data_IF_129837849964
#
_entry.id   IF_129837849964
#
_cell.length_a   1.000
_cell.length_b   1.000
_cell.length_c   1.000
_cell.angle_alpha   90.00
_cell.angle_beta   90.00
_cell.angle_gamma   90.00
#
_symmetry.space_group_name_H-M   'P 1'
#
loop_
_entity.id
_entity.type
_entity.pdbx_description
1 polymer ?
#
# COMPACT_ATOMS: atom_id res chain seq x y z
N UNK A 1 -46.20 50.06 -12.55
CA UNK A 1 -45.35 50.51 -11.59
C UNK A 1 -44.53 49.32 -11.50
N UNK A 2 -42.87 49.88 -11.17
CA UNK A 2 -41.91 48.86 -11.20
C UNK A 2 -41.95 47.80 -9.79
N UNK A 3 -42.07 46.37 -9.85
CA UNK A 3 -40.71 45.78 -8.72
C UNK A 3 -39.97 44.47 -9.41
N UNK A 4 -39.25 44.29 -9.71
CA UNK A 4 -38.19 43.22 -10.07
C UNK A 4 -37.72 43.08 -8.93
N UNK A 5 -37.94 41.37 -8.44
CA UNK A 5 -36.49 40.46 -8.12
C UNK A 5 -36.65 39.31 -8.15
N UNK A 6 -35.58 38.85 -9.48
CA UNK A 6 -34.69 38.29 -9.47
C UNK A 6 -34.78 36.89 -8.39
N UNK A 7 -34.23 35.94 -9.71
CA UNK A 7 -33.69 34.47 -9.23
C UNK A 7 -32.97 34.17 -8.33
N UNK A 8 -33.09 32.92 -7.45
CA UNK A 8 -32.56 32.18 -7.27
C UNK A 8 -33.26 31.00 -6.96
N UNK A 9 -32.81 29.52 -8.23
CA UNK A 9 -33.28 28.26 -8.49
C UNK A 9 -31.82 28.04 -8.13
N UNK A 10 -30.98 27.30 -7.51
CA UNK A 10 -30.09 26.50 -7.39
C UNK A 10 -30.24 25.21 -6.76
N UNK A 11 -30.55 24.53 -7.16
CA UNK A 11 -29.90 22.73 -6.13
C UNK A 11 -28.56 23.07 -6.29
N UNK A 12 -27.96 22.67 -5.03
CA UNK A 12 -26.90 22.45 -4.64
C UNK A 12 -27.02 20.89 -4.82
N UNK A 13 -26.54 19.82 -5.06
CA UNK A 13 -26.47 18.34 -4.55
C UNK A 13 -26.07 18.28 -3.05
N UNK A 14 -26.81 17.38 -2.47
CA UNK A 14 -26.36 16.81 -1.30
C UNK A 14 -25.44 15.74 -2.32
N UNK A 15 -23.88 16.00 -1.78
CA UNK A 15 -23.04 15.44 -2.66
C UNK A 15 -22.83 14.11 -1.44
N UNK A 16 -24.11 13.06 -1.23
CA UNK A 16 -23.12 11.67 -0.23
C UNK A 16 -22.14 11.35 -0.99
N UNK A 17 -21.37 11.59 -0.21
CA UNK A 17 -19.74 11.41 0.24
C UNK A 17 -19.89 9.84 -0.17
N UNK A 18 -19.96 9.09 -0.50
CA UNK A 18 -20.17 8.00 -0.92
C UNK A 18 -18.50 7.24 -0.20
N UNK A 19 -18.66 7.11 0.87
CA UNK A 19 -17.86 6.33 2.01
C UNK A 19 -18.05 4.80 1.45
N UNK A 20 -17.48 4.55 0.55
CA UNK A 20 -17.22 3.20 -0.42
C UNK A 20 -15.82 2.98 0.37
N UNK A 21 -16.06 2.00 2.00
CA UNK A 21 -15.22 1.88 2.69
C UNK A 21 -14.20 0.66 2.01
N UNK A 22 -13.94 1.02 0.39
CA UNK A 22 -12.41 0.61 0.18
C UNK A 22 -11.43 1.02 1.15
N UNK A 23 -10.40 0.07 1.34
CA UNK A 23 -9.25 -0.04 2.46
C UNK A 23 -8.41 0.87 2.12
N UNK A 24 -7.32 1.87 2.81
CA UNK A 24 -6.66 3.22 2.34
C UNK A 24 -5.15 2.35 2.70
N UNK A 25 -4.38 2.54 1.54
CA UNK A 25 -3.36 2.54 1.27
C UNK A 25 -1.95 1.90 2.88
N UNK A 26 -2.64 3.18 4.02
CA UNK A 26 -2.15 3.26 5.09
C UNK A 26 -3.02 1.93 5.92
N UNK A 27 -3.78 1.31 5.98
CA UNK A 27 -4.60 0.15 6.30
C UNK A 27 -3.74 -0.88 5.71
N UNK A 28 -3.84 -0.63 4.15
CA UNK A 28 -2.95 -2.18 3.57
C UNK A 28 -1.87 -2.44 4.25
N UNK A 29 -1.13 -1.57 3.97
CA UNK A 29 0.30 -1.68 5.06
C UNK A 29 -0.01 -2.20 5.87
N UNK A 30 -0.68 -1.73 6.87
CA UNK A 30 -0.97 -2.13 8.63
C UNK A 30 -1.46 -4.00 8.61
N UNK A 31 -2.34 -4.11 7.42
CA UNK A 31 -2.34 -5.36 7.37
C UNK A 31 -1.49 -6.38 7.21
N UNK A 32 -0.71 -6.31 5.83
CA UNK A 32 0.40 -6.73 5.12
C UNK A 32 1.36 -6.98 6.44
N UNK A 33 1.75 -6.17 7.54
CA UNK A 33 3.09 -5.87 8.09
C UNK A 33 1.98 -6.88 9.65
N UNK A 34 1.08 -7.19 9.74
CA UNK A 34 0.04 -7.81 10.94
C UNK A 34 0.14 -9.14 10.77
N UNK A 35 -0.14 -9.42 8.71
CA UNK A 35 0.43 -10.90 8.52
C UNK A 35 1.55 -10.92 8.87
N UNK A 36 2.68 -10.16 8.50
CA UNK A 36 4.24 -11.09 8.72
C UNK A 36 4.31 -11.17 10.12
N UNK A 37 4.04 -10.31 11.37
CA UNK A 37 4.16 -10.48 12.52
C UNK A 37 3.47 -11.99 12.78
N UNK A 38 2.18 -12.51 12.20
CA UNK A 38 1.34 -13.57 12.32
C UNK A 38 2.22 -14.74 11.32
N UNK A 39 3.33 -14.76 10.48
CA UNK A 39 3.66 -15.21 9.89
C UNK A 39 3.09 -16.00 8.49
N UNK A 40 1.60 -15.17 8.43
CA UNK A 40 0.25 -15.25 7.54
C UNK A 40 0.91 -15.26 6.10
N UNK A 41 1.70 -16.11 5.41
CA UNK A 41 1.58 -16.11 3.95
C UNK A 41 0.80 -15.66 3.30
N UNK A 42 -0.09 -16.29 3.09
CA UNK A 42 -1.21 -16.16 2.44
C UNK A 42 -1.99 -14.63 2.66
N UNK A 43 -2.03 -14.02 3.71
CA UNK A 43 -2.64 -12.69 3.93
C UNK A 43 -1.45 -11.51 3.81
N UNK A 44 0.16 -11.64 3.49
CA UNK A 44 0.84 -11.08 3.36
C UNK A 44 0.90 -11.49 1.47
N UNK A 45 0.77 -12.30 0.77
CA UNK A 45 0.53 -12.13 -0.61
C UNK A 45 -0.82 -11.41 -1.01
N UNK A 46 -1.81 -11.76 -0.46
CA UNK A 46 -3.47 -11.19 -0.45
C UNK A 46 -2.61 -9.52 -0.68
N UNK A 47 -1.56 -8.92 0.06
CA UNK A 47 -1.71 -7.38 0.27
C UNK A 47 -0.36 -7.19 -0.61
N UNK A 48 0.32 -7.51 -1.67
CA UNK A 48 1.22 -6.95 -2.66
C UNK A 48 0.73 -7.31 -3.91
N UNK A 49 1.16 -6.48 -4.84
CA UNK A 49 0.56 -5.86 -6.48
C UNK A 49 0.80 -7.81 -7.08
N UNK A 50 0.16 -7.38 -7.98
CA UNK A 50 0.20 -8.47 -8.76
C UNK A 50 1.82 -8.94 -9.28
N UNK A 51 2.57 -7.82 -9.94
CA UNK A 51 3.74 -7.50 -10.35
C UNK A 51 4.79 -8.22 -9.25
N UNK A 52 4.71 -7.53 -8.15
CA UNK A 52 5.34 -7.57 -6.75
C UNK A 52 5.65 -9.16 -7.02
N UNK A 53 4.34 -9.74 -6.79
CA UNK A 53 4.15 -11.51 -6.69
C UNK A 53 4.56 -12.33 -8.13
N UNK A 54 4.67 -11.70 -8.66
CA UNK A 54 5.31 -12.24 -10.30
C UNK A 54 6.81 -11.96 -9.92
N UNK A 55 7.30 -10.96 -9.67
CA UNK A 55 8.82 -11.19 -9.59
C UNK A 55 9.45 -11.93 -8.38
N UNK A 56 8.75 -11.84 -7.25
CA UNK A 56 8.98 -12.97 -6.14
C UNK A 56 9.00 -14.50 -6.73
N UNK A 57 7.75 -14.60 -7.55
CA UNK A 57 7.59 -15.98 -7.99
C UNK A 57 8.89 -16.80 -8.97
N UNK A 58 9.22 -15.55 -9.80
CA UNK A 58 10.67 -15.66 -10.93
C UNK A 58 11.88 -16.03 -10.05
N UNK A 59 12.19 -15.00 -8.95
CA UNK A 59 13.23 -15.05 -8.19
C UNK A 59 13.44 -16.45 -7.17
N UNK A 60 12.15 -16.80 -6.97
CA UNK A 60 11.94 -18.02 -5.95
C UNK A 60 12.33 -19.53 -7.00
N UNK A 61 11.80 -19.41 -8.25
CA UNK A 61 11.96 -20.49 -8.99
C UNK A 61 13.57 -20.10 -9.80
N UNK A 62 14.15 -19.37 -9.72
CA UNK A 62 15.63 -19.33 -9.63
C UNK A 62 16.54 -19.86 -9.41
N UNK A 63 15.58 -20.07 -7.83
CA UNK A 63 16.04 -20.76 -6.82
C UNK A 63 16.10 -22.19 -6.50
N UNK A 64 15.02 -22.68 -7.33
CA UNK A 64 14.45 -23.90 -6.78
C UNK A 64 13.32 -23.99 -6.03
N UNK A 65 12.71 -22.98 -5.55
CA UNK A 65 11.32 -22.53 -4.53
C UNK A 65 10.06 -22.38 -5.22
N UNK A 66 9.64 -22.70 -4.07
CA UNK A 66 8.03 -21.67 -4.08
C UNK A 66 7.80 -20.03 -3.41
N UNK A 67 7.37 -19.77 -4.04
CA UNK A 67 7.46 -18.31 -3.58
C UNK A 67 6.72 -18.05 -1.76
N UNK A 68 6.31 -19.16 -1.65
CA UNK A 68 5.42 -19.33 -0.33
C UNK A 68 6.54 -19.63 0.47
N UNK A 69 7.62 -20.63 0.35
CA UNK A 69 9.16 -21.18 1.06
C UNK A 69 9.96 -19.92 0.99
N UNK A 70 10.19 -19.00 -0.15
CA UNK A 70 10.70 -17.83 -0.06
C UNK A 70 10.29 -17.26 1.03
N UNK A 71 8.94 -16.49 0.92
CA UNK A 71 8.44 -15.67 2.09
C UNK A 71 8.81 -16.60 3.43
N UNK A 72 8.10 -17.46 3.41
CA UNK A 72 8.60 -18.54 5.31
C UNK A 72 10.06 -17.92 5.25
N UNK A 73 10.99 -18.77 4.60
CA UNK A 73 12.36 -18.46 4.82
C UNK A 73 12.98 -16.64 5.28
N UNK A 74 12.09 -15.74 4.41
CA UNK A 74 12.54 -14.26 4.93
C UNK A 74 12.03 -14.24 6.45
N UNK A 75 10.75 -14.26 6.76
CA UNK A 75 10.05 -14.12 7.79
C UNK A 75 10.67 -14.87 8.67
N UNK A 76 11.54 -16.43 8.22
CA UNK A 76 12.48 -16.69 9.73
C UNK A 76 14.21 -16.12 9.42
N UNK A 77 14.33 -15.19 8.97
CA UNK A 77 15.32 -14.18 9.01
C UNK A 77 15.37 -13.38 10.29
N UNK A 78 16.06 -13.44 11.02
CA UNK A 78 16.01 -12.40 12.47
C UNK A 78 16.12 -10.88 11.69
N UNK A 79 16.19 -10.90 10.43
CA UNK A 79 16.47 -8.84 9.87
C UNK A 79 15.06 -8.68 9.65
N UNK A 80 14.46 -9.74 9.31
CA UNK A 80 12.88 -9.31 8.96
C UNK A 80 12.13 -9.42 9.97
N UNK A 81 12.55 -9.49 11.41
CA UNK A 81 11.54 -9.59 12.62
C UNK A 81 11.43 -7.79 12.74
N UNK A 82 10.49 -7.21 13.15
CA UNK A 82 9.96 -5.96 13.57
C UNK A 82 8.58 -6.48 14.17
N UNK A 83 9.11 -6.06 15.25
CA UNK A 83 8.27 -5.88 17.12
C UNK A 83 7.01 -5.01 16.72
N UNK A 84 7.85 -3.81 15.91
CA UNK A 84 6.51 -2.71 16.15
C UNK A 84 6.05 -1.97 14.77
N UNK A 85 5.03 -2.09 14.32
CA UNK A 85 4.50 -1.42 13.09
C UNK A 85 5.31 -0.11 12.61
N UNK A 86 6.00 0.31 11.84
CA UNK A 86 6.85 1.79 11.49
C UNK A 86 5.63 2.59 11.81
N UNK A 87 5.83 4.32 12.32
CA UNK A 87 5.03 5.20 12.16
C UNK A 87 4.53 5.21 10.76
N UNK A 88 3.36 6.15 9.96
CA UNK A 88 3.23 6.20 8.84
C UNK A 88 2.78 7.81 8.64
N UNK A 89 3.26 8.42 7.57
CA UNK A 89 2.54 9.84 7.41
C UNK A 89 2.54 10.35 5.79
N UNK A 90 1.96 11.01 5.52
CA UNK A 90 1.48 11.37 4.86
C UNK A 90 1.17 10.58 3.19
N UNK A 91 0.55 9.94 3.67
CA UNK A 91 -0.41 8.81 2.18
C UNK A 91 -0.52 9.94 1.21
N UNK A 92 -0.71 9.45 0.00
CA UNK A 92 -1.34 10.38 -0.82
C UNK A 92 -1.49 9.42 -2.10
N UNK A 93 -2.93 9.80 -2.26
CA UNK A 93 -3.65 9.23 -3.71
C UNK A 93 -3.65 10.08 -4.83
N UNK A 94 -3.29 9.43 -6.11
CA UNK A 94 -3.53 10.03 -7.68
C UNK A 94 -3.62 8.47 -8.27
N UNK A 95 -5.35 8.72 -8.41
CA UNK A 95 -6.24 7.49 -9.08
C UNK A 95 -5.52 6.23 -8.65
N UNK A 96 -5.14 5.19 -9.77
CA UNK A 96 -4.92 4.17 -8.99
C UNK A 96 -4.02 3.39 -8.37
N UNK A 97 -2.91 5.13 -8.12
CA UNK A 97 -1.73 4.55 -7.74
C UNK A 97 -1.79 5.74 -6.24
N UNK A 98 -0.57 4.83 -5.17
CA UNK A 98 -0.34 5.86 -4.62
C UNK A 98 1.03 5.72 -3.61
N UNK A 99 1.02 6.60 -2.16
CA UNK A 99 2.68 6.86 -1.63
C UNK A 99 2.22 6.97 -0.36
N UNK A 100 3.03 5.97 0.92
CA UNK A 100 3.08 6.12 1.96
C UNK A 100 4.92 6.30 2.63
N UNK A 101 4.84 7.61 3.31
CA UNK A 101 6.35 7.75 4.01
C UNK A 101 5.80 7.01 5.59
N UNK A 102 7.12 5.86 5.80
CA UNK A 102 6.97 5.14 6.81
C UNK A 102 8.23 5.32 7.66
N UNK A 103 8.28 5.78 9.15
CA UNK A 103 9.76 6.06 9.65
C UNK A 103 10.24 4.95 9.93
N UNK A 104 11.55 5.15 9.36
CA UNK A 104 13.30 3.92 9.36
C UNK A 104 13.51 4.62 11.01
N UNK A 105 13.22 4.13 11.95
CA UNK A 105 13.77 4.46 13.64
C UNK A 105 15.39 4.28 13.52
N UNK A 106 15.93 3.01 12.42
CA UNK A 106 17.51 3.06 12.45
C UNK A 106 18.09 3.85 11.85
N UNK A 107 17.55 4.44 10.86
CA UNK A 107 18.73 5.71 9.75
C UNK A 107 17.70 6.88 10.28
N UNK A 108 16.46 7.16 11.06
CA UNK A 108 16.12 8.63 11.28
C UNK A 108 15.93 9.19 10.22
N UNK A 109 15.05 8.52 9.24
CA UNK A 109 14.60 8.98 7.49
C UNK A 109 12.89 8.26 7.87
N UNK A 110 12.26 9.13 6.74
CA UNK A 110 11.01 8.85 5.92
C UNK A 110 11.23 8.38 4.77
N UNK A 111 11.10 6.47 4.76
CA UNK A 111 11.04 5.88 3.57
C UNK A 111 9.54 6.09 3.02
N UNK A 112 9.50 6.26 1.30
CA UNK A 112 8.93 6.07 0.77
C UNK A 112 8.25 4.73 0.28
N UNK A 113 7.41 4.61 0.35
CA UNK A 113 6.42 2.89 -0.01
C UNK A 113 5.55 3.69 -1.09
N UNK A 114 5.14 2.23 -2.18
CA UNK A 114 4.19 2.72 -3.16
C UNK A 114 3.08 1.53 -3.56
N UNK A 115 2.01 2.11 -3.87
CA UNK A 115 1.00 1.51 -3.66
C UNK A 115 0.33 1.34 -4.96
N UNK A 116 -0.15 0.27 -5.60
CA UNK A 116 -1.59 0.49 -6.49
C UNK A 116 -2.92 -0.26 -6.52
N UNK A 117 -3.67 -0.04 -7.04
CA UNK A 117 -4.89 0.04 -6.98
C UNK A 117 -4.97 -1.22 -7.92
N UNK A 118 -5.62 -2.55 -7.59
CA UNK A 118 -5.90 -3.63 -8.59
C UNK A 118 -7.39 -4.11 -8.33
N UNK A 119 -8.43 -4.49 -9.08
CA UNK A 119 -9.27 -4.65 -8.88
C UNK A 119 -10.41 -4.41 -7.61
N UNK A 120 -9.96 -2.90 -7.19
CA UNK A 120 -11.09 -2.08 -6.41
C UNK A 120 -10.19 -2.20 -4.97
N UNK A 121 -9.02 -2.94 -4.90
CA UNK A 121 -8.38 -2.98 -3.80
C UNK A 121 -6.76 -2.27 -4.18
N UNK A 122 -6.07 -1.61 -2.49
CA UNK A 122 -4.54 -1.22 -2.46
C UNK A 122 -3.72 -2.05 -2.12
N UNK A 123 -2.90 -2.77 -3.12
CA UNK A 123 -1.86 -3.42 -2.96
C UNK A 123 -0.32 -3.00 -2.73
N UNK A 124 0.29 -2.86 -2.25
CA UNK A 124 1.94 -2.71 -1.53
C UNK A 124 2.96 -2.75 -3.23
N UNK A 125 3.14 -2.22 -4.00
CA UNK A 125 4.21 -2.23 -4.87
C UNK A 125 5.69 -2.31 -4.36
N UNK A 126 6.18 -3.33 -4.11
CA UNK A 126 7.44 -3.38 -3.52
C UNK A 126 8.10 -3.20 -4.85
N UNK A 127 8.06 -4.21 -6.10
CA UNK A 127 9.01 -3.95 -6.83
C UNK A 127 8.92 -2.63 -7.75
N UNK A 128 8.15 -1.19 -7.47
CA UNK A 128 8.28 -0.04 -7.91
C UNK A 128 8.93 0.84 -6.25
N UNK A 129 8.71 0.33 -5.21
CA UNK A 129 9.34 0.47 -4.02
C UNK A 129 10.88 0.48 -4.13
N UNK A 130 11.72 -0.88 -4.41
CA UNK A 130 12.77 -1.63 -4.61
C UNK A 130 13.52 -0.51 -5.82
N UNK A 131 12.59 -0.12 -7.03
CA UNK A 131 13.33 0.47 -7.86
C UNK A 131 13.60 2.08 -7.61
N UNK A 132 12.62 2.34 -7.28
CA UNK A 132 13.08 3.81 -6.50
C UNK A 132 13.92 3.75 -5.43
N UNK A 133 14.28 3.19 -4.60
CA UNK A 133 15.54 2.99 -3.95
C UNK A 133 16.78 3.06 -4.19
N UNK A 134 16.77 1.69 -5.50
CA UNK A 134 17.94 1.73 -6.47
C UNK A 134 18.39 2.88 -7.50
N UNK A 135 17.55 3.52 -7.65
CA UNK A 135 17.66 5.11 -8.60
C UNK A 135 18.33 5.94 -7.85
N UNK A 136 17.89 6.00 -6.00
CA UNK A 136 18.27 7.25 -5.52
C UNK A 136 19.75 6.86 -4.64
N UNK A 137 20.30 5.07 -4.77
CA UNK A 137 21.93 5.10 -4.32
C UNK A 137 22.73 5.03 -5.09
#
# INVERSE_FOLDING_TARGET
MRKRTLFVALMLMLAVAGCKSGSSPTATFKAFFEAQQKKDVAAMKKNLSKTSLAIMERSAKEQNKSVDDAIKEQLDNPASKTDKIPETRNEKINGNEATLELHNEETNKWDMMYFAKEDGAWKIALDRTIEEMLKKS
#
